data_IF_913444175386
#
_entry.id   IF_913444175386
#
_cell.length_a   1.000
_cell.length_b   1.000
_cell.length_c   1.000
_cell.angle_alpha   90.00
_cell.angle_beta   90.00
_cell.angle_gamma   90.00
#
_symmetry.space_group_name_H-M   'P 1'
#
loop_
_entity.id
_entity.type
_entity.pdbx_description
1 polymer ?
#
# COMPACT_ATOMS: atom_id res chain seq x y z
N UNK A 1 -13.53 5.75 1.93
CA UNK A 1 -13.09 4.48 2.71
C UNK A 1 -14.08 4.31 3.88
N UNK A 2 -13.94 2.86 4.33
CA UNK A 2 -14.66 2.54 5.22
C UNK A 2 -13.71 1.75 6.41
N UNK A 3 -13.97 2.27 7.57
CA UNK A 3 -13.09 1.60 8.58
C UNK A 3 -12.95 -0.04 8.27
N UNK A 4 -13.66 -0.92 7.76
CA UNK A 4 -13.69 -2.16 7.33
C UNK A 4 -12.90 -2.59 6.23
N UNK A 5 -11.86 -1.45 5.46
CA UNK A 5 -11.26 -1.29 4.27
C UNK A 5 -10.08 -1.49 4.67
N UNK A 6 -9.76 -1.15 5.92
CA UNK A 6 -8.28 -0.85 6.21
C UNK A 6 -8.00 -1.83 7.72
N UNK A 7 -6.88 -1.87 8.03
CA UNK A 7 -6.21 -2.97 8.75
C UNK A 7 -4.62 -1.94 9.42
N UNK A 8 -4.93 -2.37 11.40
CA UNK A 8 -3.45 -1.57 11.28
C UNK A 8 -2.14 -2.00 10.84
N UNK A 9 -1.73 -0.85 10.63
CA UNK A 9 -0.18 -0.91 10.04
C UNK A 9 -0.60 -0.41 8.56
N UNK A 10 -1.49 -0.41 7.69
CA UNK A 10 -2.23 0.04 6.89
C UNK A 10 -1.71 1.84 6.49
N UNK A 11 -0.74 2.19 5.36
CA UNK A 11 -0.72 3.16 5.20
C UNK A 11 -1.63 4.52 3.91
N UNK A 12 -2.20 5.05 5.26
CA UNK A 12 -3.20 6.08 4.50
C UNK A 12 -2.95 7.67 3.72
N UNK A 13 -3.52 8.34 3.25
CA UNK A 13 -3.42 9.24 2.88
C UNK A 13 -3.72 10.60 4.23
N UNK A 14 -3.03 11.38 4.69
CA UNK A 14 -3.61 12.23 5.79
C UNK A 14 -4.75 13.82 4.76
N UNK A 15 -5.72 14.41 5.57
CA UNK A 15 -6.34 14.89 4.79
C UNK A 15 -5.62 16.33 5.29
N UNK A 16 -4.31 16.10 6.32
CA UNK A 16 -3.80 17.13 6.74
C UNK A 16 -2.89 17.40 5.66
N UNK A 17 -2.81 18.38 4.72
CA UNK A 17 -2.06 18.82 3.61
C UNK A 17 -0.17 18.80 4.23
N UNK A 18 -0.15 19.36 5.63
CA UNK A 18 1.24 19.27 6.10
C UNK A 18 2.10 17.86 6.02
N UNK A 19 1.17 16.82 5.78
CA UNK A 19 1.41 15.40 6.71
C UNK A 19 1.12 14.58 4.81
N UNK A 20 1.96 13.95 4.74
CA UNK A 20 2.54 13.01 3.32
C UNK A 20 1.52 11.92 3.60
N UNK A 21 1.92 11.11 4.98
CA UNK A 21 0.64 10.13 5.09
C UNK A 21 0.92 9.44 6.87
N UNK A 22 -0.64 8.55 6.66
CA UNK A 22 -0.59 8.42 8.02
C UNK A 22 -0.46 6.78 7.90
N UNK A 23 0.08 5.81 9.10
CA UNK A 23 0.43 5.01 9.46
C UNK A 23 -1.12 4.57 10.38
N UNK A 24 -2.23 3.36 10.13
CA UNK A 24 -3.04 2.99 11.14
C UNK A 24 -2.37 2.21 12.72
N UNK A 25 -2.59 2.76 13.61
CA UNK A 25 -2.32 2.08 14.89
C UNK A 25 -3.14 1.14 15.46
N UNK A 26 -4.66 2.13 15.74
CA UNK A 26 -5.24 1.62 16.36
C UNK A 26 -7.10 1.17 15.45
N UNK A 27 -7.70 0.42 15.65
CA UNK A 27 -8.87 0.60 15.14
C UNK A 27 -10.17 0.20 16.22
N UNK A 28 -11.02 1.52 16.37
CA UNK A 28 -12.52 0.59 17.07
C UNK A 28 -13.30 1.26 16.60
N UNK A 29 -14.38 0.52 16.95
CA UNK A 29 -16.63 0.78 16.66
C UNK A 29 -16.59 1.99 15.97
N UNK A 30 -15.69 2.90 16.28
CA UNK A 30 -16.51 4.66 16.13
C UNK A 30 -14.63 5.71 15.82
N UNK A 31 -14.07 4.91 16.13
CA UNK A 31 -12.40 5.95 15.69
C UNK A 31 -11.35 4.95 15.15
N UNK A 32 -10.66 6.03 14.72
CA UNK A 32 -9.06 5.47 14.02
C UNK A 32 -8.37 6.02 14.67
N UNK A 33 -7.07 5.52 14.95
CA UNK A 33 -5.92 6.33 15.55
C UNK A 33 -4.37 5.80 15.30
N UNK A 34 -3.73 7.09 14.82
CA UNK A 34 -2.51 6.56 14.18
C UNK A 34 -1.28 7.80 14.27
N UNK A 35 -0.52 7.71 13.36
CA UNK A 35 0.64 8.32 13.22
C UNK A 35 1.06 9.42 11.78
N UNK A 36 1.22 10.47 11.51
CA UNK A 36 1.20 11.23 10.87
C UNK A 36 3.16 11.22 10.53
N UNK A 37 3.42 11.07 9.46
CA UNK A 37 4.96 10.87 8.85
C UNK A 37 4.52 12.08 7.77
N UNK A 38 5.96 12.53 7.62
CA UNK A 38 6.18 13.32 6.39
C UNK A 38 7.27 12.67 5.19
N UNK A 39 7.44 13.52 4.37
CA UNK A 39 8.20 12.99 2.93
C UNK A 39 9.19 11.86 3.19
N UNK A 40 9.95 12.39 4.34
CA UNK A 40 11.15 11.64 4.85
C UNK A 40 11.09 10.51 5.95
N UNK A 41 9.43 9.77 6.22
CA UNK A 41 8.89 8.94 6.95
C UNK A 41 9.31 9.06 8.33
N UNK A 42 9.77 10.42 8.72
CA UNK A 42 9.66 10.88 10.21
C UNK A 42 8.44 11.15 10.72
N UNK A 43 8.34 10.59 12.02
CA UNK A 43 6.95 11.08 13.11
C UNK A 43 6.82 12.45 13.16
N UNK A 44 5.63 13.16 13.11
CA UNK A 44 5.32 14.50 13.13
C UNK A 44 3.87 14.71 13.97
N UNK A 45 3.36 13.45 14.30
CA UNK A 45 2.04 13.54 15.51
C UNK A 45 1.35 12.69 15.18
N UNK A 46 0.84 12.94 16.68
CA UNK A 46 -0.26 11.32 16.86
C UNK A 46 -1.49 12.48 16.18
N UNK A 47 -2.42 11.40 15.51
CA UNK A 47 -3.72 11.51 15.58
C UNK A 47 -4.82 10.56 16.12
N UNK A 48 -6.55 11.22 16.05
CA UNK A 48 -7.22 10.43 16.47
C UNK A 48 -8.66 10.90 16.14
N UNK A 49 -9.25 10.58 15.27
CA UNK A 49 -10.38 11.10 14.70
C UNK A 49 -11.00 9.86 14.02
N UNK A 50 -12.34 10.35 13.58
CA UNK A 50 -13.79 9.30 13.06
C UNK A 50 -13.15 8.67 11.27
N UNK A 51 -13.32 8.36 10.64
CA UNK A 51 -13.37 7.32 9.16
C UNK A 51 -12.98 8.65 8.62
N UNK A 52 -13.50 9.97 8.58
CA UNK A 52 -13.77 11.01 7.45
C UNK A 52 -12.12 11.73 7.21
N UNK A 53 -11.25 11.23 8.03
CA UNK A 53 -9.83 12.13 7.92
C UNK A 53 -8.96 11.52 7.11
N UNK A 54 -9.05 10.47 7.12
CA UNK A 54 -7.69 10.25 6.05
C UNK A 54 -8.94 9.24 4.39
N UNK A 55 -8.08 8.85 3.30
CA UNK A 55 -8.30 8.46 2.46
C UNK A 55 -7.58 7.38 1.74
N UNK A 56 -7.80 7.22 0.39
CA UNK A 56 -7.10 6.03 -0.19
C UNK A 56 -5.81 6.81 -0.71
N UNK A 57 -4.57 6.30 -0.02
CA UNK A 57 -3.09 6.45 -0.38
C UNK A 57 -2.99 5.96 -2.04
N UNK A 58 -2.99 6.99 -3.21
CA UNK A 58 -2.86 6.58 -4.10
C UNK A 58 -1.37 5.19 -4.67
N UNK A 59 -1.67 4.18 -5.02
CA UNK A 59 -0.72 3.31 -5.06
C UNK A 59 0.27 3.95 -6.86
N UNK A 60 1.51 4.76 -6.12
CA UNK A 60 2.30 5.30 -7.74
C UNK A 60 3.13 4.97 -7.93
N UNK A 61 4.18 5.04 -8.51
CA UNK A 61 5.48 4.32 -8.87
C UNK A 61 6.21 4.96 -7.33
N UNK A 62 6.26 6.01 -7.16
CA UNK A 62 7.14 6.12 -5.63
C UNK A 62 6.47 5.52 -4.83
N UNK A 63 5.35 5.26 -4.50
CA UNK A 63 4.85 4.36 -3.33
C UNK A 63 5.48 2.96 -3.95
N UNK A 64 5.09 2.32 -4.77
CA UNK A 64 5.41 0.91 -5.05
C UNK A 64 6.52 0.94 -4.75
N UNK A 65 7.76 1.58 -5.00
CA UNK A 65 9.63 2.21 -4.26
C UNK A 65 9.70 2.07 -2.69
N UNK A 66 8.89 2.82 -2.57
CA UNK A 66 9.05 3.19 -0.90
C UNK A 66 8.53 1.50 -0.20
N UNK A 67 7.62 0.70 -1.30
CA UNK A 67 6.98 -0.61 -0.92
C UNK A 67 7.66 -1.65 -0.94
N UNK A 68 9.21 -1.63 -1.17
CA UNK A 68 10.41 -2.42 -1.74
C UNK A 68 10.45 -2.78 -3.11
N UNK A 69 9.20 -2.23 -4.16
CA UNK A 69 9.16 -2.96 -5.21
C UNK A 69 10.93 -2.22 -6.07
N UNK A 70 11.64 -3.02 -6.77
CA UNK A 70 12.30 -2.54 -7.48
C UNK A 70 12.78 -2.91 -9.15
N UNK A 71 13.07 -1.87 -10.07
CA UNK A 71 13.28 -2.00 -11.12
C UNK A 71 13.69 -3.32 -11.93
N UNK A 72 12.82 -3.97 -12.35
CA UNK A 72 13.80 -5.05 -13.35
C UNK A 72 14.34 -4.48 -14.33
N UNK A 73 15.86 -5.04 -14.47
CA UNK A 73 17.28 -4.56 -15.12
C UNK A 73 16.83 -4.88 -16.88
N UNK A 74 16.08 -5.58 -17.11
CA UNK A 74 15.28 -5.62 -18.83
C UNK A 74 14.37 -5.46 -19.15
N UNK A 75 13.09 -4.58 -18.13
CA UNK A 75 12.02 -3.96 -18.30
C UNK A 75 11.63 -2.60 -18.32
N UNK A 76 10.66 -2.01 -18.25
CA UNK A 76 10.38 -0.82 -17.25
C UNK A 76 9.55 -1.26 -16.17
N UNK A 77 9.77 -2.31 -15.59
CA UNK A 77 8.56 -2.91 -14.93
C UNK A 77 9.03 -2.74 -13.49
N UNK A 78 8.09 -2.77 -12.51
CA UNK A 78 8.78 -2.80 -11.36
C UNK A 78 8.40 -4.48 -10.69
N UNK A 79 9.21 -4.60 -9.45
CA UNK A 79 8.73 -5.95 -9.05
C UNK A 79 9.01 -6.40 -7.72
N UNK A 80 8.16 -6.75 -6.92
CA UNK A 80 8.46 -7.48 -5.73
C UNK A 80 7.91 -8.81 -5.18
N UNK A 81 8.98 -9.35 -5.21
CA UNK A 81 8.46 -11.54 -5.54
C UNK A 81 8.04 -11.81 -6.28
N UNK A 82 6.95 -11.98 -6.51
CA UNK A 82 5.72 -12.43 -7.58
C UNK A 82 5.10 -11.01 -7.94
N UNK A 83 4.81 -9.91 -7.38
CA UNK A 83 4.18 -8.98 -7.80
C UNK A 83 4.68 -8.70 -9.17
N UNK A 84 4.02 -7.81 -9.47
CA UNK A 84 4.93 -6.66 -10.56
C UNK A 84 3.79 -5.68 -10.90
N UNK A 85 4.31 -4.29 -11.45
CA UNK A 85 3.89 -3.23 -11.81
C UNK A 85 4.23 -2.82 -13.05
N UNK A 86 3.40 -2.28 -14.08
CA UNK A 86 3.84 -1.78 -15.59
C UNK A 86 2.86 -0.80 -15.81
N UNK A 87 3.41 0.52 -15.91
CA UNK A 87 2.49 1.71 -16.46
C UNK A 87 1.35 1.25 -17.19
N UNK A 88 1.14 0.57 -17.83
CA UNK A 88 0.57 0.31 -19.16
C UNK A 88 -0.67 -0.70 -18.93
N UNK A 89 -0.49 -1.97 -17.92
CA UNK A 89 -1.36 -2.70 -17.28
C UNK A 89 -1.57 -2.91 -16.10
N UNK A 90 -0.96 -2.15 -15.35
CA UNK A 90 -0.98 -1.83 -13.62
C UNK A 90 -0.26 -3.07 -12.78
N UNK A 91 -1.17 -3.24 -11.51
CA UNK A 91 -0.28 -3.99 -10.81
C UNK A 91 -0.87 -5.60 -11.29
N UNK A 92 -0.14 -6.68 -11.06
CA UNK A 92 -0.45 -7.94 -11.31
C UNK A 92 0.39 -8.84 -10.51
N UNK A 93 0.02 -10.29 -10.27
CA UNK A 93 0.93 -11.06 -9.34
C UNK A 93 1.25 -12.63 -10.61
N UNK A 94 2.23 -12.61 -10.79
CA UNK A 94 2.63 -14.01 -11.22
C UNK A 94 2.49 -15.39 -10.57
N UNK A 95 2.06 -16.19 -11.10
CA UNK A 95 2.05 -17.75 -10.01
C UNK A 95 2.39 -18.20 -11.46
N UNK A 96 3.99 -19.02 -10.75
CA UNK A 96 4.74 -20.28 -12.08
C UNK A 96 3.59 -21.66 -11.74
N UNK A 97 2.98 -22.37 -12.93
CA UNK A 97 3.12 -23.37 -12.67
C UNK A 97 3.61 -24.69 -13.10
N UNK A 98 3.25 -25.88 -13.22
CA UNK A 98 4.20 -27.22 -14.07
C UNK A 98 4.78 -26.39 -15.19
N UNK A 99 4.10 -26.01 -15.67
CA UNK A 99 3.89 -25.53 -17.59
C UNK A 99 3.86 -24.19 -18.02
N UNK A 100 3.53 -23.52 -16.99
CA UNK A 100 3.20 -21.95 -17.57
C UNK A 100 3.39 -20.68 -16.57
N UNK A 101 3.53 -19.30 -16.86
CA UNK A 101 3.27 -18.96 -15.76
C UNK A 101 2.13 -17.94 -16.15
N UNK A 102 1.15 -18.07 -14.66
CA UNK A 102 -0.45 -17.22 -14.98
C UNK A 102 0.22 -15.98 -14.20
N UNK A 103 -0.55 -14.82 -15.24
CA UNK A 103 -0.54 -13.45 -14.82
C UNK A 103 -2.22 -13.26 -14.15
N UNK A 104 -2.31 -13.27 -12.90
CA UNK A 104 -3.70 -12.51 -11.93
C UNK A 104 -3.73 -11.01 -11.98
N UNK A 105 -4.25 -10.37 -12.97
CA UNK A 105 -5.10 -9.21 -12.88
C UNK A 105 -5.02 -8.63 -11.39
N UNK A 106 -4.36 -7.27 -10.98
CA UNK A 106 -4.91 -6.76 -10.07
C UNK A 106 -4.71 -5.35 -10.19
N UNK A 107 -5.14 -4.68 -11.51
CA UNK A 107 -5.17 -3.58 -11.81
C UNK A 107 -6.44 -2.67 -10.92
N UNK A 108 -7.26 -3.19 -10.22
CA UNK A 108 -8.31 -2.83 -9.10
C UNK A 108 -7.90 -2.53 -8.15
N UNK A 109 -6.43 -2.84 -8.16
CA UNK A 109 -6.13 -2.27 -6.70
C UNK A 109 -4.77 -0.76 -6.90
N UNK A 110 -5.96 0.19 -6.31
CA UNK A 110 -5.57 1.50 -7.03
C UNK A 110 -4.90 2.58 -5.52
N UNK A 111 -5.12 1.48 -4.25
CA UNK A 111 -4.30 2.04 -3.25
C UNK A 111 -3.47 1.60 -2.40
N UNK A 112 -2.56 2.08 -2.08
CA UNK A 112 -1.53 1.20 -0.83
C UNK A 112 -2.15 0.57 0.23
N UNK A 113 -3.31 1.11 0.89
CA UNK A 113 -3.67 -0.29 1.39
C UNK A 113 -4.18 -1.27 1.06
N UNK A 114 -5.01 -1.43 -0.19
CA UNK A 114 -5.28 -2.23 -0.83
C UNK A 114 -4.47 -3.07 -1.24
N UNK A 115 -3.22 -2.58 -1.59
CA UNK A 115 -1.88 -3.51 -1.89
C UNK A 115 -1.38 -4.11 -0.87
N UNK A 116 -1.19 -3.90 0.64
CA UNK A 116 -0.71 -4.06 1.71
C UNK A 116 -1.90 -5.50 2.27
N UNK A 117 -3.37 -4.91 2.00
CA UNK A 117 -3.91 -6.35 2.55
C UNK A 117 -3.63 -7.61 1.41
N UNK A 118 -3.52 -7.58 0.23
CA UNK A 118 -3.53 -8.04 -0.23
C UNK A 118 -1.90 -8.95 -0.75
N UNK A 119 -0.90 -8.31 -0.54
CA UNK A 119 -0.07 -8.70 -0.10
C UNK A 119 0.44 -9.45 1.08
N UNK A 120 -0.22 -9.27 1.93
CA UNK A 120 -0.57 -9.97 3.57
C UNK A 120 -1.09 -10.83 3.54
N UNK A 121 -2.13 -11.38 2.65
CA UNK A 121 -3.31 -11.99 2.29
C UNK A 121 -2.21 -13.54 1.74
N UNK A 122 -1.72 -12.68 0.70
CA UNK A 122 -0.95 -13.76 -0.07
C UNK A 122 0.22 -14.43 0.65
N UNK A 123 1.02 -13.82 1.29
CA UNK A 123 2.57 -13.94 2.00
C UNK A 123 2.72 -14.29 3.42
N UNK A 124 1.66 -13.41 3.71
CA UNK A 124 1.40 -13.24 5.81
C UNK A 124 2.85 -12.80 6.23
N UNK A 125 3.57 -11.61 5.16
CA UNK A 125 4.30 -10.55 5.69
C UNK A 125 3.61 -8.87 5.55
N UNK A 126 4.19 -7.77 6.30
CA UNK A 126 4.11 -7.33 6.04
C UNK A 126 4.81 -6.41 5.09
N UNK A 127 4.09 -5.53 3.97
CA UNK A 127 5.61 -4.86 2.56
C UNK A 127 6.06 -3.60 3.73
N UNK A 128 7.68 -3.12 3.88
CA UNK A 128 8.12 -2.24 4.66
C UNK A 128 8.47 -1.28 3.83
N UNK A 129 8.17 0.03 4.60
CA UNK A 129 8.50 0.81 3.87
C UNK A 129 9.62 0.98 4.26
N UNK A 130 10.95 0.76 2.78
CA UNK A 130 12.18 1.33 2.37
C UNK A 130 12.87 2.63 2.44
#
# INVERSE_FOLDING_TARGET
MKATDVRIGNIVKSLNEEVEYCIIESITKTRITGTNNNTQGRFVSKWNSGSDFFQGLPLTEKWLTKLGFSKITTSHDLALGNFRWNSKTGLYYERETESDVVEIDLSHIEHVHEFQNCYFAITGDEPFLR
#
